data_IF_969278480074
#
_entry.id   IF_969278480074
#
_cell.length_a   1.000
_cell.length_b   1.000
_cell.length_c   1.000
_cell.angle_alpha   90.00
_cell.angle_beta   90.00
_cell.angle_gamma   90.00
#
_symmetry.space_group_name_H-M   'P 1'
#
loop_
_entity.id
_entity.type
_entity.pdbx_description
1 polymer ?
#
# COMPACT_ATOMS: atom_id res chain seq x y z
N UNK A 1 -12.50 8.45 22.34
CA UNK A 1 -12.83 9.11 23.79
C UNK A 1 -13.61 7.71 24.92
N UNK A 2 -12.74 7.29 25.48
CA UNK A 2 -12.71 6.05 26.24
C UNK A 2 -14.25 6.47 27.50
N UNK A 3 -15.49 6.43 27.07
CA UNK A 3 -16.25 6.88 27.86
C UNK A 3 -16.54 5.59 29.38
N UNK A 4 -15.80 5.69 30.63
CA UNK A 4 -15.70 4.44 31.61
C UNK A 4 -17.49 4.11 31.69
N UNK A 5 -18.55 4.96 31.47
CA UNK A 5 -19.52 4.18 32.01
C UNK A 5 -20.15 3.67 30.68
N UNK A 6 -19.88 3.44 29.45
CA UNK A 6 -19.95 2.43 28.32
C UNK A 6 -19.22 1.50 28.71
N UNK A 7 -18.23 1.56 29.14
CA UNK A 7 -17.59 0.36 29.36
C UNK A 7 -17.61 -0.42 30.37
N UNK A 8 -18.08 -0.24 31.29
CA UNK A 8 -18.96 -0.65 32.20
C UNK A 8 -20.15 -1.58 32.11
N UNK A 9 -20.94 -0.39 31.63
CA UNK A 9 -22.34 -1.28 31.12
C UNK A 9 -22.09 -2.42 30.09
N UNK A 10 -20.98 -2.27 28.66
CA UNK A 10 -20.52 -3.44 27.89
C UNK A 10 -20.46 -4.50 28.70
N UNK A 11 -19.32 -4.64 30.17
CA UNK A 11 -18.53 -5.40 30.57
C UNK A 11 -19.92 -6.17 31.34
N UNK A 12 -20.80 -5.54 31.87
CA UNK A 12 -22.08 -6.33 32.26
C UNK A 12 -22.69 -7.03 31.20
N UNK A 13 -22.85 -6.69 30.29
CA UNK A 13 -23.77 -6.93 29.34
C UNK A 13 -23.52 -7.92 28.73
N UNK A 14 -21.79 -8.29 28.34
CA UNK A 14 -21.55 -9.93 27.74
C UNK A 14 -20.87 -10.32 29.06
N UNK A 15 -20.84 -10.02 30.06
CA UNK A 15 -20.55 -10.79 31.14
C UNK A 15 -21.05 -12.71 30.59
N UNK A 16 -19.80 -13.14 31.20
CA UNK A 16 -20.33 -14.84 30.56
C UNK A 16 -20.87 -15.03 29.22
N UNK A 17 -20.29 -14.15 28.49
CA UNK A 17 -19.88 -14.63 27.00
C UNK A 17 -18.23 -14.97 26.88
N UNK A 18 -18.12 -15.11 25.42
CA UNK A 18 -16.77 -15.12 24.41
C UNK A 18 -16.51 -13.89 23.86
N UNK A 19 -17.82 -12.73 24.55
CA UNK A 19 -17.06 -11.69 23.54
C UNK A 19 -16.24 -11.01 24.42
N UNK A 20 -14.58 -10.68 23.93
CA UNK A 20 -13.99 -10.02 24.53
C UNK A 20 -14.05 -8.05 24.38
N UNK A 21 -14.29 -7.10 25.25
CA UNK A 21 -14.24 -5.87 25.40
C UNK A 21 -12.73 -5.21 25.19
N UNK A 22 -12.59 -4.54 24.33
CA UNK A 22 -11.40 -3.92 24.76
C UNK A 22 -11.54 -2.42 24.30
N UNK A 23 -10.58 -1.57 25.04
CA UNK A 23 -10.29 0.20 24.60
C UNK A 23 -9.70 0.10 23.88
N UNK A 24 -8.80 -0.17 23.38
CA UNK A 24 -7.02 0.00 23.18
C UNK A 24 -7.26 -0.39 21.64
N UNK A 25 -7.67 -1.92 21.35
CA UNK A 25 -7.95 -2.43 19.85
C UNK A 25 -7.54 -3.76 19.74
N UNK A 26 -8.11 -4.19 18.51
CA UNK A 26 -7.88 -5.85 18.14
C UNK A 26 -7.70 -5.86 16.98
N UNK A 27 -6.44 -6.92 16.48
CA UNK A 27 -6.54 -6.93 15.10
C UNK A 27 -7.78 -7.91 14.74
N UNK A 28 -8.09 -7.51 13.51
CA UNK A 28 -9.72 -8.25 12.74
C UNK A 28 -9.35 -8.59 11.33
N UNK A 29 -8.99 -9.45 10.85
CA UNK A 29 -9.05 -10.10 9.15
C UNK A 29 -7.53 -9.62 9.06
N UNK A 30 -6.32 -9.37 9.63
CA UNK A 30 -5.74 -8.67 9.51
C UNK A 30 -5.07 -7.29 9.48
N UNK A 31 -6.34 -6.61 9.09
CA UNK A 31 -6.50 -4.99 10.11
C UNK A 31 -6.29 -4.71 11.52
N UNK A 32 -5.99 -3.61 12.15
CA UNK A 32 -6.19 -2.74 13.18
C UNK A 32 -6.87 -2.39 13.49
N UNK A 33 -7.77 -2.56 14.17
CA UNK A 33 -9.36 -1.58 14.61
C UNK A 33 -8.91 -1.16 16.11
N UNK A 34 -8.82 -0.25 16.69
CA UNK A 34 -8.65 0.40 17.79
C UNK A 34 -8.40 2.05 17.48
N UNK A 35 -7.21 2.15 18.79
CA UNK A 35 -6.61 3.47 18.80
C UNK A 35 -5.27 3.94 18.12
N UNK A 36 -5.45 5.35 18.05
CA UNK A 36 -4.10 5.87 17.34
C UNK A 36 -3.01 4.96 17.64
N UNK A 37 -2.80 5.07 18.89
CA UNK A 37 -1.40 4.04 19.75
C UNK A 37 -1.20 2.80 19.20
N UNK A 38 -2.78 1.80 19.01
CA UNK A 38 -2.54 0.88 18.64
C UNK A 38 -2.65 0.48 17.30
N UNK A 39 -2.57 1.30 16.40
CA UNK A 39 -2.47 1.30 15.04
C UNK A 39 -1.03 1.45 14.92
N UNK A 40 -0.53 2.31 15.51
CA UNK A 40 0.87 2.60 15.52
C UNK A 40 1.71 1.70 15.96
N UNK A 41 1.29 0.99 17.30
CA UNK A 41 2.16 -0.24 17.31
C UNK A 41 2.17 -1.71 16.45
N UNK A 42 1.07 -1.85 16.26
CA UNK A 42 0.86 -2.62 15.24
C UNK A 42 1.65 -2.96 13.95
N UNK A 43 1.40 -1.32 13.44
CA UNK A 43 2.26 -1.20 12.75
C UNK A 43 3.67 -1.20 12.23
N UNK A 44 4.26 -0.50 13.56
CA UNK A 44 5.47 -0.81 13.38
C UNK A 44 6.28 -2.00 13.67
N UNK A 45 5.16 -3.20 14.53
CA UNK A 45 6.01 -4.81 14.23
C UNK A 45 5.66 -5.58 13.17
N UNK A 46 4.67 -4.72 12.27
CA UNK A 46 4.61 -5.26 10.93
C UNK A 46 5.28 -5.09 9.60
N UNK A 47 6.05 -3.80 10.31
CA UNK A 47 7.10 -3.42 9.00
C UNK A 47 8.75 -3.48 9.68
N UNK A 48 8.73 -3.59 10.75
CA UNK A 48 9.94 -4.31 10.96
C UNK A 48 10.15 -6.01 10.48
N UNK A 49 8.80 -6.50 10.57
CA UNK A 49 9.26 -7.89 9.97
C UNK A 49 9.37 -7.88 8.29
N UNK A 50 8.52 -6.67 7.88
CA UNK A 50 8.81 -7.05 6.29
C UNK A 50 9.86 -6.31 5.75
N UNK A 51 10.65 -5.41 6.74
CA UNK A 51 12.05 -5.00 6.47
C UNK A 51 12.69 -6.53 6.51
N UNK A 52 13.14 -6.95 7.56
CA UNK A 52 13.50 -8.47 7.20
C UNK A 52 13.01 -9.36 6.94
N UNK A 53 12.16 -9.44 6.01
CA UNK A 53 11.52 -10.25 4.83
C UNK A 53 12.19 -9.89 3.83
N UNK A 54 12.36 -8.52 3.46
CA UNK A 54 13.13 -7.70 2.19
C UNK A 54 14.48 -8.23 2.26
N UNK A 55 15.06 -8.05 3.17
CA UNK A 55 16.63 -8.45 3.47
C UNK A 55 16.48 -9.57 3.44
N UNK A 56 16.14 -10.59 3.62
CA UNK A 56 16.42 -11.77 3.04
C UNK A 56 16.06 -12.29 1.85
N UNK A 57 14.80 -11.62 1.02
CA UNK A 57 14.77 -11.72 -0.62
C UNK A 57 16.10 -10.85 -1.52
N UNK A 58 16.31 -10.03 -0.52
CA UNK A 58 17.41 -9.10 -1.21
C UNK A 58 18.60 -10.31 -1.11
N UNK A 59 19.08 -11.18 -0.18
CA UNK A 59 19.87 -12.41 -0.12
C UNK A 59 19.48 -13.66 -1.46
N UNK A 60 18.18 -13.75 -1.70
CA UNK A 60 18.10 -15.00 -2.84
C UNK A 60 18.12 -14.38 -3.67
N UNK A 61 17.83 -12.69 -4.29
CA UNK A 61 18.10 -11.65 -5.23
C UNK A 61 19.52 -11.72 -6.24
N UNK A 62 20.56 -11.99 -5.26
CA UNK A 62 22.01 -11.76 -5.73
C UNK A 62 22.01 -13.54 -6.27
N UNK A 63 21.85 -14.38 -6.03
CA UNK A 63 21.80 -15.24 -7.35
C UNK A 63 20.50 -15.49 -7.93
N UNK A 64 19.46 -14.75 -7.90
CA UNK A 64 18.12 -15.60 -8.94
C UNK A 64 16.93 -14.26 -8.54
N UNK A 65 17.41 -13.16 -9.61
CA UNK A 65 17.35 -11.80 -9.06
C UNK A 65 15.39 -11.76 -9.97
N UNK A 66 15.79 -12.59 -11.02
CA UNK A 66 14.13 -12.54 -12.17
C UNK A 66 13.07 -13.04 -10.66
N UNK A 67 13.36 -14.46 -10.06
CA UNK A 67 12.26 -15.12 -9.05
C UNK A 67 12.14 -13.95 -8.05
N UNK A 68 13.06 -13.23 -7.31
CA UNK A 68 13.28 -12.10 -6.20
C UNK A 68 12.12 -11.06 -7.14
N UNK A 69 12.08 -10.51 -8.14
CA UNK A 69 11.33 -9.76 -8.29
C UNK A 69 9.98 -10.11 -8.50
N UNK A 70 9.61 -11.15 -9.44
CA UNK A 70 8.39 -12.10 -9.09
C UNK A 70 7.96 -12.33 -7.96
N UNK A 71 8.81 -12.89 -6.56
CA UNK A 71 8.26 -12.94 -5.85
C UNK A 71 7.55 -11.62 -4.91
N UNK A 72 8.61 -10.20 -5.16
CA UNK A 72 8.13 -8.83 -4.28
C UNK A 72 6.94 -8.71 -4.93
N UNK A 73 6.63 -8.67 -6.76
CA UNK A 73 5.34 -7.69 -7.21
C UNK A 73 4.30 -8.73 -6.83
N UNK A 74 4.45 -10.18 -7.06
CA UNK A 74 3.22 -10.87 -7.03
C UNK A 74 3.04 -11.24 -5.54
N UNK A 75 3.82 -11.21 -4.54
CA UNK A 75 3.66 -10.98 -3.30
C UNK A 75 3.60 -10.24 -2.28
N UNK A 76 4.67 -9.41 -1.84
CA UNK A 76 4.78 -8.55 -1.00
C UNK A 76 4.01 -7.21 -1.02
N UNK A 77 4.42 -6.54 -2.73
CA UNK A 77 3.26 -5.66 -2.99
C UNK A 77 2.13 -5.70 -2.73
N UNK A 78 1.23 -6.88 -2.80
CA UNK A 78 -0.24 -6.79 -2.85
C UNK A 78 -0.82 -7.09 -0.78
N UNK A 79 0.44 -7.57 -0.20
CA UNK A 79 0.62 -7.47 1.20
C UNK A 79 0.21 -6.13 2.00
N UNK A 80 1.67 -4.86 1.53
CA UNK A 80 1.65 -4.17 1.62
C UNK A 80 0.15 -2.82 1.36
N UNK A 81 -0.32 -3.27 -0.46
CA UNK A 81 -1.25 -2.57 -0.60
C UNK A 81 -2.70 -3.00 0.13
N UNK A 82 -2.31 -4.11 0.51
CA UNK A 82 -3.97 -4.40 1.39
C UNK A 82 -3.53 -3.46 2.78
N UNK A 83 -2.28 -3.73 3.36
CA UNK A 83 -2.84 -2.98 4.45
C UNK A 83 -2.41 -1.20 4.57
N UNK A 84 -1.85 -0.85 3.20
CA UNK A 84 -2.33 0.63 3.12
C UNK A 84 -3.78 0.79 3.22
N UNK A 85 -4.20 0.10 2.47
CA UNK A 85 -5.78 -0.07 2.24
C UNK A 85 -6.88 0.28 3.28
N UNK A 86 -6.08 -0.11 4.65
CA UNK A 86 -7.06 -1.19 6.15
C UNK A 86 -6.38 0.01 7.05
N UNK A 87 -5.30 0.91 7.33
CA UNK A 87 -4.94 1.90 8.26
C UNK A 87 -4.32 3.00 7.85
N UNK A 88 -5.37 3.60 8.12
CA UNK A 88 -4.75 5.80 8.00
C UNK A 88 -3.56 6.11 8.47
N UNK A 89 -2.70 7.16 7.65
CA UNK A 89 -1.84 8.10 7.98
C UNK A 89 -0.57 6.56 8.64
N UNK A 90 -0.36 6.17 7.14
CA UNK A 90 0.83 5.10 7.67
C UNK A 90 2.47 6.09 6.99
N UNK A 91 1.84 6.96 6.34
CA UNK A 91 3.57 7.51 5.00
C UNK A 91 4.67 7.56 5.91
N UNK A 92 5.14 8.22 7.38
CA UNK A 92 6.06 8.32 8.19
C UNK A 92 6.64 7.18 8.38
N UNK A 93 5.60 5.85 8.58
CA UNK A 93 5.68 4.69 9.00
C UNK A 93 6.72 3.98 8.44
N UNK A 94 6.44 4.54 6.97
CA UNK A 94 6.86 3.47 6.29
C UNK A 94 8.38 3.93 6.05
N UNK A 95 8.77 4.91 5.53
CA UNK A 95 10.49 5.16 5.52
C UNK A 95 11.18 3.95 5.73
N UNK A 96 11.23 2.75 6.93
CA UNK A 96 12.68 2.06 7.28
C UNK A 96 12.11 0.80 6.20
N UNK A 97 11.06 0.74 5.49
CA UNK A 97 10.35 -0.19 4.68
C UNK A 97 11.00 0.10 3.07
N UNK A 98 10.68 1.51 2.99
CA UNK A 98 11.05 2.01 1.40
C UNK A 98 13.09 1.93 1.60
N UNK A 99 13.21 2.17 2.87
CA UNK A 99 14.39 2.33 2.25
C UNK A 99 15.40 1.13 2.43
N UNK A 100 15.40 -0.23 3.00
CA UNK A 100 14.95 -1.70 3.12
C UNK A 100 15.05 -2.27 1.79
N UNK A 101 14.05 -1.64 1.04
CA UNK A 101 13.52 -2.00 -0.52
C UNK A 101 14.81 -1.40 -1.40
N UNK A 102 14.95 0.12 -0.96
CA UNK A 102 16.09 1.40 -2.18
C UNK A 102 17.49 0.60 -1.88
N UNK A 103 17.95 0.08 -0.43
CA UNK A 103 19.10 -0.05 -0.06
C UNK A 103 19.69 -1.59 0.02
N UNK A 104 18.72 -2.78 -0.34
CA UNK A 104 19.15 -3.91 0.05
C UNK A 104 18.21 -4.60 -1.36
N UNK A 105 17.04 -4.30 -1.55
CA UNK A 105 16.55 -5.46 -2.87
C UNK A 105 16.60 -4.75 -3.83
N UNK A 106 16.18 -3.53 -4.55
CA UNK A 106 16.65 -2.99 -5.51
C UNK A 106 18.25 -3.44 -6.29
N UNK A 107 19.53 -2.76 -5.25
CA UNK A 107 20.27 -3.37 -5.66
C UNK A 107 21.07 -4.81 -6.12
N UNK A 108 19.98 -5.42 -5.33
CA UNK A 108 20.44 -6.71 -5.85
C UNK A 108 19.86 -7.08 -6.47
N UNK A 109 18.68 -6.90 -7.34
CA UNK A 109 17.48 -7.44 -8.28
C UNK A 109 18.67 -6.61 -9.60
N UNK A 110 19.17 -5.56 -9.45
CA UNK A 110 19.49 -4.88 -10.84
C UNK A 110 21.34 -5.31 -10.64
N UNK A 111 21.78 -5.79 -9.93
CA UNK A 111 23.48 -6.01 -9.80
C UNK A 111 24.05 -4.83 -9.78
N UNK A 112 23.91 -3.95 -9.14
CA UNK A 112 24.36 -2.86 -8.63
C UNK A 112 24.39 -2.38 -7.64
N UNK A 113 25.98 -1.53 -6.90
CA UNK A 113 25.84 -1.20 -5.80
C UNK A 113 24.97 0.00 -5.21
N UNK A 114 24.59 0.80 -5.91
CA UNK A 114 23.62 2.15 -5.50
C UNK A 114 22.60 2.13 -6.49
N UNK A 115 21.50 2.60 -6.13
CA UNK A 115 20.60 2.98 -7.14
C UNK A 115 20.29 4.80 -6.72
N UNK A 116 20.19 5.46 -8.02
CA UNK A 116 20.08 7.08 -8.29
C UNK A 116 18.48 6.91 -7.51
N UNK A 117 18.38 8.75 -7.38
CA UNK A 117 17.20 9.07 -6.94
C UNK A 117 16.21 8.51 -8.27
N UNK A 118 16.72 9.00 -9.50
CA UNK A 118 15.75 9.46 -10.58
C UNK A 118 15.71 7.54 -10.95
N UNK A 119 16.78 7.07 -11.31
CA UNK A 119 16.39 5.50 -10.57
C UNK A 119 14.80 4.67 -10.03
N UNK A 120 15.23 5.52 -9.08
CA UNK A 120 14.18 4.92 -7.93
C UNK A 120 13.26 5.08 -8.66
N UNK A 121 12.96 6.80 -9.03
CA UNK A 121 11.31 7.24 -9.14
C UNK A 121 10.94 6.46 -10.56
N UNK A 122 11.71 5.60 -11.41
CA UNK A 122 11.66 4.99 -12.38
C UNK A 122 11.39 4.04 -11.88
N UNK A 123 11.91 3.07 -11.67
CA UNK A 123 11.72 1.66 -10.99
C UNK A 123 9.76 2.12 -10.20
N UNK A 124 9.85 2.93 -9.36
CA UNK A 124 8.30 3.06 -8.90
C UNK A 124 6.83 3.14 -9.85
N UNK A 125 7.32 3.83 -11.43
CA UNK A 125 6.26 3.46 -12.72
C UNK A 125 5.72 2.16 -12.21
N UNK A 126 4.54 2.11 -13.18
CA UNK A 126 3.97 0.84 -13.56
C UNK A 126 4.69 0.13 -14.45
N UNK A 127 4.25 -0.91 -15.27
CA UNK A 127 4.92 -1.97 -16.10
C UNK A 127 4.49 -0.67 -17.51
N UNK A 128 3.46 -0.55 -17.38
CA UNK A 128 2.64 -0.20 -18.94
C UNK A 128 3.36 1.53 -18.90
N UNK A 129 4.33 1.98 -18.23
CA UNK A 129 4.69 3.21 -18.02
C UNK A 129 6.38 3.07 -18.26
N UNK A 130 6.43 1.71 -18.75
CA UNK A 130 8.34 1.45 -18.57
C UNK A 130 9.14 1.37 -17.13
N UNK A 131 8.46 1.19 -16.30
CA UNK A 131 8.96 1.22 -15.13
C UNK A 131 9.23 -0.28 -14.47
N UNK A 132 9.27 -0.59 -12.79
CA UNK A 132 9.15 -1.96 -12.76
C UNK A 132 7.92 -2.46 -11.52
N UNK A 133 7.31 -1.30 -11.59
CA UNK A 133 5.97 -1.68 -10.24
C UNK A 133 6.57 -1.39 -9.29
N UNK A 134 7.30 -1.25 -8.80
CA UNK A 134 8.22 -1.08 -7.46
C UNK A 134 7.64 -0.08 -6.73
N UNK A 135 6.66 0.12 -5.44
CA UNK A 135 6.10 1.58 -5.21
C UNK A 135 6.89 1.93 -4.27
N UNK A 136 7.18 3.44 -4.17
CA UNK A 136 7.23 3.83 -2.83
C UNK A 136 5.85 4.08 -1.89
N UNK A 137 6.42 3.75 -1.02
CA UNK A 137 4.70 3.16 -0.09
C UNK A 137 4.95 4.44 0.48
N UNK A 138 5.60 5.36 1.05
CA UNK A 138 5.68 6.80 1.52
C UNK A 138 4.59 7.64 1.11
N UNK A 139 5.15 7.37 -0.60
CA UNK A 139 4.21 8.78 -2.03
C UNK A 139 2.92 7.86 -1.97
N UNK A 140 2.68 6.74 -1.94
CA UNK A 140 1.33 5.97 -2.35
C UNK A 140 -0.41 6.00 -1.11
N UNK A 141 0.89 5.84 -0.11
CA UNK A 141 -0.21 5.39 1.49
C UNK A 141 -1.51 6.01 1.66
N UNK A 142 -1.09 7.81 1.83
CA UNK A 142 -2.57 8.54 1.82
C UNK A 142 -3.33 8.57 0.40
N UNK A 143 -2.85 7.88 -0.52
CA UNK A 143 -4.07 7.91 -1.81
C UNK A 143 -4.39 6.14 -1.53
N UNK A 144 -3.97 5.60 -1.25
CA UNK A 144 -4.85 4.13 -0.86
C UNK A 144 -5.50 3.73 0.41
N UNK A 145 -5.41 4.56 0.68
CA UNK A 145 -6.38 4.74 1.95
C UNK A 145 -7.42 5.61 1.41
N UNK A 146 -6.99 6.52 0.95
CA UNK A 146 -8.16 7.34 0.54
C UNK A 146 -9.36 6.93 -0.60
N UNK A 147 -8.39 6.35 -1.07
CA UNK A 147 -9.27 5.38 -2.35
C UNK A 147 -10.27 4.20 -2.01
N UNK A 148 -9.71 3.90 -1.06
CA UNK A 148 -10.49 2.54 -0.46
C UNK A 148 -11.45 3.01 0.40
N UNK A 149 -11.25 4.27 1.15
CA UNK A 149 -12.80 4.85 1.62
C UNK A 149 -13.63 5.13 0.56
N UNK A 150 -13.00 5.85 -0.44
CA UNK A 150 -14.40 6.44 -1.06
C UNK A 150 -14.72 5.19 -1.80
N UNK A 151 -14.33 4.47 -2.00
CA UNK A 151 -14.85 3.08 -3.14
C UNK A 151 -16.02 2.25 -1.95
N UNK A 152 -15.43 2.36 -0.97
CA UNK A 152 -16.49 1.30 0.40
C UNK A 152 -17.34 2.44 0.52
N UNK A 153 -17.29 3.91 0.54
CA UNK A 153 -18.27 4.40 1.59
C UNK A 153 -19.61 4.27 0.88
N UNK A 154 -20.22 4.25 0.02
CA UNK A 154 -21.64 3.44 0.09
C UNK A 154 -22.13 2.64 0.93
N UNK A 155 -21.27 1.28 0.76
CA UNK A 155 -21.84 0.26 1.53
C UNK A 155 -21.58 0.33 2.99
N UNK A 156 -20.78 1.05 3.31
CA UNK A 156 -20.33 1.73 4.87
C UNK A 156 -21.31 2.53 5.43
N UNK A 157 -22.21 3.77 4.75
CA UNK A 157 -23.25 4.18 5.04
C UNK A 157 -23.93 3.33 5.20
N UNK A 158 -24.52 2.43 4.13
CA UNK A 158 -25.63 1.73 4.04
C UNK A 158 -25.46 0.41 5.71
N UNK A 159 -24.68 0.26 5.71
CA UNK A 159 -24.22 -0.66 7.26
C UNK A 159 -24.40 0.30 8.91
N UNK A 160 -24.05 1.40 8.43
CA UNK A 160 -24.13 2.05 9.72
C UNK A 160 -25.88 2.80 9.51
N UNK A 161 -26.65 3.22 8.89
CA UNK A 161 -27.80 3.07 8.86
C UNK A 161 -28.63 2.05 9.28
N UNK A 162 -27.90 1.09 9.14
CA UNK A 162 -28.65 -0.49 9.25
C UNK A 162 -29.68 -0.90 8.22
N UNK A 163 -29.74 -0.45 7.18
CA UNK A 163 -29.93 -0.34 5.61
C UNK A 163 -30.31 -1.94 5.51
N UNK A 164 -31.18 -2.27 4.46
CA UNK A 164 -31.41 -3.82 4.08
C UNK A 164 -30.71 -3.73 2.71
N UNK A 165 -30.86 -2.24 2.12
CA UNK A 165 -30.92 -2.07 0.39
C UNK A 165 -29.57 -2.14 -0.05
N UNK A 166 -28.70 -3.13 -0.82
CA UNK A 166 -27.37 -2.27 -1.13
C UNK A 166 -27.62 -1.71 -2.00
N UNK A 167 -26.03 -0.45 -2.08
CA UNK A 167 -25.93 0.49 -3.01
C UNK A 167 -26.61 0.20 -4.07
N UNK A 168 -27.13 1.31 -5.14
CA UNK A 168 -27.05 0.85 -6.47
C UNK A 168 -25.92 0.46 -6.97
N UNK A 169 -25.90 -0.30 -7.93
CA UNK A 169 -24.63 -1.13 -8.47
C UNK A 169 -24.08 -0.07 -9.71
N UNK A 170 -25.13 1.04 -10.02
CA UNK A 170 -24.59 2.01 -11.27
C UNK A 170 -24.15 3.20 -10.35
N UNK A 171 -24.15 3.41 -8.95
CA UNK A 171 -23.41 4.50 -8.21
C UNK A 171 -22.25 4.05 -7.78
N UNK A 172 -22.34 2.57 -7.73
CA UNK A 172 -20.60 1.60 -7.18
C UNK A 172 -19.86 2.14 -8.27
N UNK A 173 -20.20 1.63 -9.24
CA UNK A 173 -19.33 1.66 -10.56
C UNK A 173 -18.81 3.00 -10.99
N UNK A 174 -19.68 4.03 -10.87
CA UNK A 174 -19.44 5.33 -11.23
C UNK A 174 -18.30 5.95 -10.44
N UNK A 175 -18.76 5.80 -8.81
CA UNK A 175 -17.52 5.88 -7.77
C UNK A 175 -16.08 5.08 -8.35
N UNK A 176 -15.98 4.04 -8.90
CA UNK A 176 -15.08 3.27 -9.11
C UNK A 176 -13.93 3.70 -10.31
N UNK A 177 -15.19 4.50 -11.59
CA UNK A 177 -14.14 4.91 -12.26
C UNK A 177 -13.92 6.55 -11.93
N UNK A 178 -14.46 6.66 -11.23
CA UNK A 178 -13.94 8.36 -11.04
C UNK A 178 -12.50 8.02 -10.36
N UNK A 179 -12.40 7.06 -9.32
CA UNK A 179 -11.48 6.74 -8.67
C UNK A 179 -10.23 6.25 -9.36
N UNK A 180 -10.91 5.25 -10.70
CA UNK A 180 -9.17 4.95 -11.44
C UNK A 180 -9.13 5.72 -12.01
N UNK A 181 -9.69 6.68 -13.05
CA UNK A 181 -9.64 8.21 -13.30
C UNK A 181 -8.56 9.31 -12.83
N UNK A 182 -8.81 9.35 -11.50
CA UNK A 182 -7.89 10.13 -10.50
C UNK A 182 -6.72 9.39 -10.42
N UNK A 183 -6.45 8.06 -10.37
CA UNK A 183 -5.34 7.30 -10.07
C UNK A 183 -4.59 7.45 -11.72
N UNK A 184 -5.25 6.93 -12.44
CA UNK A 184 -4.50 7.35 -13.94
C UNK A 184 -4.08 8.59 -14.57
N UNK A 185 -4.69 9.88 -13.94
CA UNK A 185 -3.98 11.29 -14.04
C UNK A 185 -2.84 10.84 -13.39
N UNK A 186 -2.83 10.92 -12.11
CA UNK A 186 -1.74 10.99 -10.74
C UNK A 186 -0.57 10.25 -11.40
N UNK A 187 -1.03 9.11 -12.22
CA UNK A 187 -0.07 8.27 -12.93
C UNK A 187 1.19 8.99 -13.54
N UNK A 188 0.20 9.42 -14.21
CA UNK A 188 0.81 10.12 -15.77
C UNK A 188 1.67 11.27 -15.49
N UNK A 189 0.80 12.32 -14.19
CA UNK A 189 1.70 13.04 -13.65
C UNK A 189 3.22 12.73 -13.39
N UNK A 190 2.88 11.91 -12.40
CA UNK A 190 4.31 11.38 -11.91
C UNK A 190 5.45 10.60 -12.89
N UNK A 191 4.89 10.20 -14.39
CA UNK A 191 5.27 9.51 -15.02
C UNK A 191 6.13 10.68 -15.55
N UNK A 192 5.14 11.81 -16.14
CA UNK A 192 6.07 13.32 -16.66
C UNK A 192 7.43 13.69 -16.22
N UNK A 193 7.12 13.93 -14.57
CA UNK A 193 7.99 14.36 -13.85
C UNK A 193 9.28 13.42 -13.65
N UNK A 194 9.11 12.15 -13.81
CA UNK A 194 10.07 11.13 -13.65
C UNK A 194 10.92 11.18 -14.70
N UNK A 195 10.27 11.07 -16.10
CA UNK A 195 11.07 11.30 -17.22
C UNK A 195 11.80 12.53 -17.70
N UNK A 196 11.49 13.82 -17.08
CA UNK A 196 12.27 14.77 -17.15
C UNK A 196 13.68 15.37 -16.38
N UNK A 197 13.58 14.44 -15.53
CA UNK A 197 14.78 13.83 -14.67
C UNK A 197 15.76 13.51 -14.62
N UNK A 198 15.57 11.91 -16.20
CA UNK A 198 16.19 10.81 -16.61
C UNK A 198 17.40 12.04 -17.85
N UNK A 199 18.47 11.21 -18.04
CA UNK A 199 19.34 11.32 -19.09
C UNK A 199 18.76 11.22 -20.68
N UNK A 200 19.04 11.78 -21.52
CA UNK A 200 18.19 11.40 -22.69
C UNK A 200 18.19 10.16 -23.33
N UNK A 201 19.52 9.62 -22.93
CA UNK A 201 19.71 8.29 -23.59
C UNK A 201 18.64 7.03 -22.50
N UNK A 202 18.51 7.39 -21.32
CA UNK A 202 17.76 6.88 -20.60
C UNK A 202 16.04 6.78 -21.08
N UNK A 203 15.68 7.91 -21.11
CA UNK A 203 14.48 8.90 -21.66
C UNK A 203 13.89 7.98 -22.99
N UNK A 204 14.77 8.32 -23.82
CA UNK A 204 14.35 7.20 -24.72
C UNK A 204 14.06 5.86 -24.84
N UNK A 205 15.22 5.19 -24.03
CA UNK A 205 15.23 3.75 -24.01
C UNK A 205 13.93 3.30 -22.89
N UNK A 206 13.00 3.74 -22.45
CA UNK A 206 12.11 4.40 -21.70
C UNK A 206 10.84 4.29 -23.00
N UNK A 207 10.99 5.24 -23.27
CA UNK A 207 9.98 5.29 -24.59
C UNK A 207 9.95 4.12 -25.32
N UNK A 208 10.70 3.52 -26.06
CA UNK A 208 11.00 2.29 -27.27
C UNK A 208 10.66 1.34 -26.15
N UNK A 209 10.92 0.87 -24.89
CA UNK A 209 10.50 0.10 -24.39
C UNK A 209 9.08 -0.42 -23.82
N UNK A 210 8.25 1.28 -23.48
CA UNK A 210 6.70 1.63 -24.02
C UNK A 210 6.15 1.14 -24.79
N UNK A 211 6.48 1.40 -26.34
CA UNK A 211 5.69 0.96 -27.53
C UNK A 211 6.06 -0.37 -27.84
N UNK A 212 7.43 -0.64 -27.20
CA UNK A 212 7.20 -2.87 -27.07
C UNK A 212 5.75 -3.29 -26.53
N UNK A 213 5.44 -2.21 -25.50
CA UNK A 213 4.66 -2.91 -24.20
C UNK A 213 3.07 -2.81 -24.96
N UNK A 214 2.43 -2.02 -25.65
CA UNK A 214 1.61 -1.02 -26.01
C UNK A 214 1.28 -2.14 -27.51
N UNK A 215 1.59 -3.25 -27.53
CA UNK A 215 1.01 -4.35 -28.92
C UNK A 215 1.26 -5.68 -27.85
#
# INVERSE_FOLDING_TARGET
MKDPALLEQASELFNGTNINITTEGKRHLGAAIGSKEFHEEYSKEKIDKWCNEIKQLAKFAKTQPQAAYAAFIHGEVHRFSYFLRTIPSMGDLLQPLDEAIENHLLPAIMGTNNITQPERNLYSLPIRLGGLGIPILTDIAEQEFSTSVQITAPLAAIMILQGTNLPDPEEVKKTALEVKKLRDNIEKQKEEIVISTLNQGTAKAVEQAKEKISF
#
